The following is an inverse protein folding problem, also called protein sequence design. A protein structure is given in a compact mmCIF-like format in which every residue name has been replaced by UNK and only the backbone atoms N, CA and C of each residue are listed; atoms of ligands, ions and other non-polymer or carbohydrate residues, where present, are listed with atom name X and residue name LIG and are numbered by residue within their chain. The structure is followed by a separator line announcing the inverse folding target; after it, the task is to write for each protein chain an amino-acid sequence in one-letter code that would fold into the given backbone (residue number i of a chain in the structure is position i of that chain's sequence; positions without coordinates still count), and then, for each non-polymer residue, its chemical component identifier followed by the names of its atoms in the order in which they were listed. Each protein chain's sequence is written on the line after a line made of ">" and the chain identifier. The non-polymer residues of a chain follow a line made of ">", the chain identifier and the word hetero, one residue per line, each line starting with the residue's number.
data_IF_203333935550
#
_entry.id   IF_203333935550
#
_cell.length_a   1.000
_cell.length_b   1.000
_cell.length_c   1.000
_cell.angle_alpha   90.00
_cell.angle_beta   90.00
_cell.angle_gamma   90.00
#
_symmetry.space_group_name_H-M   'P 1'
#
loop_
_entity.id
_entity.type
_entity.pdbx_description
1 polymer ?
#
# COMPACT_ATOMS: atom_id res chain seq x y z
N UNK A 1 -10.85 9.96 -5.80
CA UNK A 1 -9.94 9.53 -7.15
C UNK A 1 -8.65 8.90 -6.61
N UNK A 2 -8.01 10.24 -5.83
CA UNK A 2 -6.77 9.38 -5.27
C UNK A 2 -6.78 8.06 -4.22
N UNK A 3 -7.75 7.63 -3.07
CA UNK A 3 -7.66 6.73 -2.91
C UNK A 3 -7.70 5.25 -3.20
N UNK A 4 -8.95 5.40 -4.68
CA UNK A 4 -8.96 4.07 -5.75
C UNK A 4 -7.97 3.99 -6.76
N UNK A 5 -7.21 4.57 -6.56
CA UNK A 5 -6.17 4.60 -7.41
C UNK A 5 -4.65 4.43 -6.93
N UNK A 6 -4.48 4.43 -5.58
CA UNK A 6 -3.34 4.19 -4.47
C UNK A 6 -2.77 2.67 -4.98
N UNK A 7 -3.26 2.16 -5.69
CA UNK A 7 -3.57 0.52 -5.97
C UNK A 7 -2.03 0.36 -6.98
N UNK A 8 -2.63 0.80 -8.04
CA UNK A 8 -2.25 0.33 -9.48
C UNK A 8 -1.65 0.92 -10.82
N UNK A 9 -0.44 1.05 -10.70
CA UNK A 9 0.20 1.58 -11.91
C UNK A 9 0.74 0.09 -12.81
N UNK A 10 0.36 -1.26 -11.95
CA UNK A 10 0.04 -2.59 -13.15
C UNK A 10 -0.44 -1.85 -14.13
N UNK A 11 -0.05 -2.67 -15.37
CA UNK A 11 -1.45 -2.11 -16.58
C UNK A 11 -1.32 -0.97 -17.18
N UNK A 12 -0.96 0.15 -16.95
CA UNK A 12 -1.19 1.56 -16.87
C UNK A 12 -0.54 1.96 -17.87
N UNK A 13 -0.74 3.07 -18.80
CA UNK A 13 -0.04 3.59 -20.03
C UNK A 13 0.46 4.41 -19.30
N UNK A 14 1.74 4.05 -19.54
CA UNK A 14 3.10 5.77 -18.96
C UNK A 14 3.59 6.37 -20.33
N UNK A 15 3.31 7.84 -20.67
CA UNK A 15 3.22 8.77 -21.37
C UNK A 15 4.83 8.91 -21.67
N UNK A 16 6.03 7.63 -21.85
CA UNK A 16 7.08 7.43 -22.41
C UNK A 16 7.50 7.54 -23.31
N UNK A 17 8.25 8.70 -24.01
CA UNK A 17 8.69 8.63 -25.44
C UNK A 17 10.09 8.27 -25.24
N UNK A 18 10.45 7.10 -24.67
CA UNK A 18 11.22 6.37 -24.37
C UNK A 18 11.68 5.94 -26.02
N UNK A 19 12.86 5.65 -26.95
CA UNK A 19 13.13 4.64 -28.07
C UNK A 19 13.04 2.95 -27.09
N UNK A 20 12.75 2.79 -27.76
CA UNK A 20 12.33 0.75 -26.84
C UNK A 20 12.94 0.10 -27.95
N UNK A 21 14.34 -0.19 -27.69
CA UNK A 21 14.75 -1.48 -28.52
C UNK A 21 14.50 -2.55 -27.99
N UNK A 22 14.14 -3.76 -27.98
CA UNK A 22 13.75 -4.82 -27.88
C UNK A 22 12.84 -5.59 -27.05
N UNK A 23 11.99 -6.10 -27.15
CA UNK A 23 11.34 -6.20 -26.07
C UNK A 23 12.03 -7.23 -25.33
N UNK A 24 11.44 -7.35 -23.55
CA UNK A 24 11.88 -8.21 -22.75
C UNK A 24 11.23 -9.73 -22.89
N UNK A 25 11.86 -10.99 -22.96
CA UNK A 25 11.13 -12.09 -22.96
C UNK A 25 10.45 -11.99 -21.75
N UNK A 26 9.57 -12.97 -21.13
CA UNK A 26 8.95 -13.47 -20.06
C UNK A 26 9.96 -14.02 -18.68
N UNK A 27 11.21 -14.65 -19.64
CA UNK A 27 12.36 -15.17 -18.94
C UNK A 27 12.49 -13.92 -17.60
N UNK A 28 13.20 -12.87 -18.74
CA UNK A 28 13.99 -11.39 -18.46
C UNK A 28 13.40 -11.03 -17.76
N UNK A 29 11.80 -10.71 -17.98
CA UNK A 29 10.94 -10.20 -16.92
C UNK A 29 10.52 -10.69 -15.58
N UNK A 30 11.06 -12.12 -15.40
CA UNK A 30 10.54 -12.60 -14.29
C UNK A 30 11.63 -12.13 -13.12
N UNK A 31 12.76 -12.37 -14.18
CA UNK A 31 14.21 -11.88 -13.53
C UNK A 31 14.01 -10.58 -12.84
N UNK A 32 14.17 -9.99 -13.73
CA UNK A 32 13.58 -7.98 -12.78
C UNK A 32 12.70 -8.07 -11.84
N UNK A 33 11.56 -8.62 -11.92
CA UNK A 33 10.76 -8.28 -10.68
C UNK A 33 11.17 -9.46 -9.41
N UNK A 34 11.59 -10.04 -9.46
CA UNK A 34 12.22 -11.09 -8.52
C UNK A 34 13.20 -10.04 -7.98
N UNK A 35 13.74 -9.50 -8.68
CA UNK A 35 15.48 -8.60 -8.22
C UNK A 35 14.98 -7.34 -7.61
N UNK A 36 13.29 -6.94 -7.96
CA UNK A 36 12.42 -5.85 -7.67
C UNK A 36 12.29 -4.70 -8.33
N UNK A 37 12.88 -5.20 -9.59
CA UNK A 37 12.89 -4.41 -11.05
C UNK A 37 11.27 -3.99 -11.65
N UNK A 38 10.89 -2.66 -11.52
CA UNK A 38 9.90 -2.93 -12.40
C UNK A 38 9.83 -2.92 -13.82
N UNK A 39 9.58 -3.82 -14.58
CA UNK A 39 9.64 -4.15 -15.88
C UNK A 39 8.19 -3.16 -16.50
N UNK A 40 8.58 -2.44 -17.89
CA UNK A 40 7.50 -2.07 -18.75
C UNK A 40 7.72 -2.90 -20.18
N UNK A 41 6.83 -2.66 -20.76
CA UNK A 41 6.37 -3.66 -21.96
C UNK A 41 5.62 -2.52 -23.17
N UNK A 42 6.53 -2.70 -24.33
CA UNK A 42 5.31 -2.02 -25.14
C UNK A 42 4.35 -2.47 -26.09
N UNK A 43 3.05 -2.22 -25.48
CA UNK A 43 2.14 -3.25 -25.99
C UNK A 43 0.86 -2.01 -26.69
N UNK A 44 0.56 -1.99 -28.31
CA UNK A 44 -0.38 -2.03 -28.84
C UNK A 44 -0.08 -0.39 -29.35
N UNK A 45 1.38 0.18 -29.39
CA UNK A 45 2.01 1.38 -29.33
C UNK A 45 2.19 1.86 -28.00
N UNK A 46 1.74 1.61 -27.10
CA UNK A 46 1.94 2.54 -25.89
C UNK A 46 2.89 1.86 -24.78
N UNK A 47 3.74 2.17 -23.92
CA UNK A 47 4.48 2.26 -23.30
C UNK A 47 3.50 1.38 -21.91
N UNK A 48 3.78 0.41 -21.18
CA UNK A 48 2.92 -0.17 -19.88
C UNK A 48 4.17 -0.88 -18.90
N UNK A 49 3.21 -0.27 -17.26
CA UNK A 49 4.17 -1.11 -16.56
C UNK A 49 3.47 -2.58 -16.39
N UNK A 50 4.26 -3.33 -16.65
CA UNK A 50 4.20 -5.19 -16.73
C UNK A 50 3.71 -5.15 -15.06
N UNK A 51 4.37 -4.92 -13.88
CA UNK A 51 3.68 -5.10 -12.43
C UNK A 51 4.96 -4.13 -12.10
N UNK A 52 4.03 -3.32 -10.98
CA UNK A 52 5.02 -2.27 -10.19
C UNK A 52 5.56 -2.93 -8.91
N UNK A 53 6.52 -3.08 -8.38
CA UNK A 53 7.48 -3.73 -7.89
C UNK A 53 8.65 -3.03 -6.62
N UNK A 54 8.62 -2.90 -5.78
CA UNK A 54 10.01 -2.19 -5.11
C UNK A 54 11.26 -3.14 -4.93
N UNK A 55 12.39 -2.64 -4.16
CA UNK A 55 13.30 -3.69 -4.01
C UNK A 55 13.29 -4.14 -2.44
N UNK A 56 12.37 -3.83 -1.63
CA UNK A 56 12.36 -4.62 -0.56
C UNK A 56 11.79 -5.85 -0.79
N UNK A 57 12.85 -7.03 -0.22
CA UNK A 57 12.73 -7.94 -0.77
C UNK A 57 13.28 -8.86 0.79
N UNK A 58 13.58 -8.22 1.47
CA UNK A 58 14.59 -8.85 3.10
C UNK A 58 14.04 -7.75 4.24
N UNK A 59 14.14 -8.70 5.02
CA UNK A 59 14.05 -7.79 6.63
C UNK A 59 14.71 -8.67 7.65
N UNK A 60 16.05 -7.89 7.68
CA UNK A 60 16.64 -8.53 8.79
C UNK A 60 17.76 -9.64 8.37
N UNK A 61 17.78 -9.41 6.43
CA UNK A 61 18.75 -10.72 6.04
C UNK A 61 17.22 -11.57 5.57
N UNK A 62 16.46 -11.88 5.63
CA UNK A 62 15.36 -13.23 5.54
C UNK A 62 14.45 -12.98 4.54
N UNK A 63 14.25 -13.55 3.74
CA UNK A 63 13.15 -12.62 2.72
C UNK A 63 11.65 -12.52 2.98
N UNK A 64 11.15 -11.44 3.27
CA UNK A 64 9.92 -10.56 3.16
C UNK A 64 9.55 -10.16 1.69
N UNK A 65 8.07 -10.57 2.12
CA UNK A 65 7.49 -9.87 0.45
C UNK A 65 6.38 -8.51 1.22
N UNK A 66 6.05 -8.24 2.48
CA UNK A 66 5.15 -7.55 2.80
C UNK A 66 5.54 -6.45 2.00
N UNK A 67 6.25 -5.55 1.83
CA UNK A 67 5.99 -4.08 0.76
C UNK A 67 6.79 -4.55 -0.65
N UNK A 68 6.71 -5.77 -1.03
CA UNK A 68 7.45 -6.08 -2.48
C UNK A 68 6.33 -5.78 -3.63
N UNK A 69 5.11 -5.12 -3.37
CA UNK A 69 4.62 -4.24 -4.55
C UNK A 69 4.32 -2.66 -3.62
N UNK A 70 4.56 -2.12 -5.28
CA UNK A 70 4.74 -0.57 -4.95
C UNK A 70 3.06 -0.24 -4.71
N UNK A 71 1.95 -0.78 -4.60
CA UNK A 71 0.60 -0.96 -4.32
C UNK A 71 0.18 -0.72 -2.67
N UNK A 72 1.22 -1.77 -2.42
CA UNK A 72 1.07 -2.32 -0.24
C UNK A 72 1.81 -0.89 0.01
N UNK A 73 2.94 -0.33 -0.13
CA UNK A 73 3.66 0.31 0.09
C UNK A 73 2.66 2.23 -0.18
N UNK A 74 2.15 2.70 -1.36
CA UNK A 74 1.20 3.45 -1.45
C UNK A 74 -0.18 3.41 -0.43
N UNK A 75 -0.37 2.31 -0.03
CA UNK A 75 -2.21 1.74 0.28
C UNK A 75 -1.52 2.33 2.12
N UNK A 76 -0.23 2.01 2.31
CA UNK A 76 0.15 1.97 4.05
C UNK A 76 0.21 3.43 4.38
N UNK A 77 1.18 4.39 2.94
CA UNK A 77 1.27 5.43 3.32
C UNK A 77 0.24 6.62 3.27
N UNK A 78 -0.81 5.85 2.72
CA UNK A 78 -2.19 6.83 2.34
C UNK A 78 -2.72 6.87 3.59
N UNK A 79 -2.82 5.10 3.99
CA UNK A 79 -3.75 4.89 5.70
C UNK A 79 -2.70 5.68 6.41
N UNK A 80 -1.58 5.77 6.78
CA UNK A 80 -0.77 6.70 7.51
C UNK A 80 -1.08 7.75 7.61
N UNK A 81 -1.29 8.22 6.40
CA UNK A 81 -1.26 10.15 6.53
C UNK A 81 -2.84 10.33 6.73
N UNK A 82 -3.94 9.79 6.49
CA UNK A 82 -4.89 9.81 7.00
C UNK A 82 -5.36 9.98 8.26
N UNK A 83 -4.82 9.09 9.01
CA UNK A 83 -4.73 8.82 10.64
C UNK A 83 -3.88 10.16 11.17
N UNK A 84 -3.11 10.38 10.09
CA UNK A 84 -1.80 11.38 11.23
C UNK A 84 -2.58 12.76 10.49
N UNK A 85 -3.28 13.47 9.78
CA UNK A 85 -4.27 14.14 9.42
C UNK A 85 -5.27 14.44 9.95
N UNK A 86 -6.34 13.35 10.34
CA UNK A 86 -7.47 13.31 11.77
C UNK A 86 -6.27 13.64 13.07
N UNK A 87 -5.25 12.47 13.50
CA UNK A 87 -5.21 12.76 14.70
C UNK A 87 -4.68 14.54 15.01
N UNK A 88 -3.90 14.91 14.22
CA UNK A 88 -3.45 16.12 14.32
C UNK A 88 -4.46 16.99 14.35
N UNK A 89 -5.60 16.92 13.81
CA UNK A 89 -6.79 18.24 13.82
C UNK A 89 -6.97 17.92 14.65
N UNK A 90 -6.93 16.91 16.39
CA UNK A 90 -7.77 17.01 17.56
C UNK A 90 -6.61 17.41 18.62
N UNK A 91 -4.78 17.31 18.49
CA UNK A 91 -4.57 17.17 19.62
C UNK A 91 -3.83 18.61 19.95
N UNK A 92 -4.75 19.70 19.57
CA UNK A 92 -4.33 20.56 19.95
C UNK A 92 -4.53 21.13 21.07
N UNK A 93 -3.41 21.15 22.22
CA UNK A 93 -3.89 21.53 23.93
C UNK A 93 -4.60 20.55 24.80
N UNK A 94 -4.56 19.44 24.06
CA UNK A 94 -4.98 18.07 25.10
C UNK A 94 -3.79 17.52 25.64
N UNK A 95 -3.87 17.33 27.14
CA UNK A 95 -3.46 16.72 28.36
C UNK A 95 -3.14 15.22 27.63
N UNK A 96 -1.83 14.54 27.58
CA UNK A 96 -1.92 12.86 27.66
C UNK A 96 -2.00 12.16 28.87
N UNK A 97 -3.99 11.93 28.68
CA UNK A 97 -4.34 11.20 29.57
C UNK A 97 -4.87 9.87 29.37
N UNK A 98 -5.58 9.20 29.93
CA UNK A 98 -6.08 7.72 29.34
C UNK A 98 -7.75 8.12 28.17
N UNK A 99 -8.39 8.90 28.99
CA UNK A 99 -9.30 9.44 28.36
C UNK A 99 -9.17 10.01 26.66
N UNK A 100 -8.31 10.87 26.83
CA UNK A 100 -7.57 11.31 25.78
C UNK A 100 -6.79 10.32 24.61
N UNK A 101 -5.85 9.19 25.47
CA UNK A 101 -5.79 8.23 24.59
C UNK A 101 -6.58 7.52 24.06
N UNK A 102 -7.93 7.19 24.42
CA UNK A 102 -9.11 6.52 24.32
C UNK A 102 -9.52 7.11 23.23
N UNK A 103 -9.73 8.38 23.13
CA UNK A 103 -10.29 9.65 22.32
C UNK A 103 -9.49 9.26 20.94
N UNK A 104 -8.21 9.48 20.88
CA UNK A 104 -7.52 9.15 19.67
C UNK A 104 -7.69 7.78 19.43
N UNK A 105 -7.95 6.66 19.76
CA UNK A 105 -7.38 5.64 19.43
C UNK A 105 -9.18 5.42 18.55
N UNK A 106 -10.16 5.68 19.23
CA UNK A 106 -11.71 5.77 18.36
C UNK A 106 -11.55 6.84 17.55
N UNK A 107 -10.85 7.61 16.93
CA UNK A 107 -10.81 8.76 16.16
C UNK A 107 -10.00 7.73 14.88
N UNK A 108 -8.89 7.01 15.72
CA UNK A 108 -8.22 6.33 14.46
C UNK A 108 -9.12 5.24 13.61
N UNK A 109 -10.11 4.43 14.96
CA UNK A 109 -10.92 3.86 14.23
C UNK A 109 -11.51 4.21 13.05
N UNK A 110 -12.17 5.36 12.86
CA UNK A 110 -12.84 6.14 12.24
C UNK A 110 -12.33 6.10 10.99
N UNK A 111 -11.11 6.56 10.81
CA UNK A 111 -9.96 6.56 9.89
C UNK A 111 -10.11 5.13 9.08
N UNK A 112 -9.24 4.54 10.26
CA UNK A 112 -9.54 2.78 9.43
C UNK A 112 -10.66 2.73 8.75
N UNK A 113 -11.76 2.82 8.90
CA UNK A 113 -12.91 2.14 8.92
C UNK A 113 -13.68 2.64 7.26
N UNK A 114 -12.70 3.87 7.21
CA UNK A 114 -13.10 4.68 5.68
C UNK A 114 -11.80 3.84 5.24
N UNK A 115 -11.06 3.59 5.34
CA UNK A 115 -10.11 3.20 4.24
C UNK A 115 -10.36 1.83 3.88
N UNK A 116 -11.04 1.28 4.93
CA UNK A 116 -11.86 0.24 4.80
C UNK A 116 -13.06 -0.65 3.78
N UNK A 117 -13.15 0.74 3.96
CA UNK A 117 -15.04 1.43 3.38
C UNK A 117 -14.38 1.32 1.57
N UNK A 118 -13.29 2.37 1.42
CA UNK A 118 -12.78 3.10 -0.01
C UNK A 118 -12.01 1.29 -0.17
N UNK A 119 -11.82 0.37 0.37
CA UNK A 119 -10.67 -1.06 -0.49
C UNK A 119 -9.24 -0.89 -0.39
N UNK A 120 -9.00 0.02 0.60
CA UNK A 120 -7.45 0.59 0.73
C UNK A 120 -6.87 -0.38 1.56
N UNK A 121 -7.29 -1.30 2.52
CA UNK A 121 -7.78 -2.39 3.50
C UNK A 121 -8.26 -2.95 3.23
N UNK A 122 -7.97 -4.24 3.53
CA UNK A 122 -9.17 -5.34 4.11
C UNK A 122 -9.84 -5.61 5.11
N UNK A 123 -8.43 -5.59 6.28
CA UNK A 123 -9.10 -5.45 7.52
C UNK A 123 -8.08 -4.78 8.66
N UNK A 124 -8.50 -4.32 9.77
CA UNK A 124 -7.41 -4.26 10.76
C UNK A 124 -7.80 -4.85 11.88
N UNK A 125 -7.13 -4.59 12.92
CA UNK A 125 -7.31 -4.85 14.61
C UNK A 125 -7.29 -3.35 15.38
N UNK A 126 -7.83 -3.45 16.57
CA UNK A 126 -8.43 -2.01 16.85
C UNK A 126 -6.87 -2.00 17.51
N UNK A 127 -6.71 -0.33 17.09
CA UNK A 127 -5.89 0.63 17.29
C UNK A 127 -5.52 0.35 18.50
N UNK A 128 -4.36 0.72 19.07
CA UNK A 128 -3.54 0.65 20.15
C UNK A 128 -2.61 1.83 20.94
N UNK A 129 -3.59 3.08 21.80
CA UNK A 129 -2.64 4.54 22.10
C UNK A 129 -1.92 4.12 23.46
N UNK A 130 -1.01 4.59 23.90
CA UNK A 130 -0.25 4.13 25.15
C UNK A 130 0.86 5.28 25.10
N UNK A 131 0.60 5.86 26.22
CA UNK A 131 2.08 6.66 26.78
C UNK A 131 3.54 6.18 26.21
N UNK A 132 4.23 7.09 25.66
CA UNK A 132 5.62 6.67 25.91
C UNK A 132 6.44 6.31 27.02
N UNK A 133 7.27 5.24 27.28
CA UNK A 133 7.35 5.00 28.59
C UNK A 133 8.48 5.69 29.01
N UNK A 134 9.60 6.61 28.51
CA UNK A 134 10.68 7.49 28.53
C UNK A 134 10.33 9.09 28.77
N UNK A 135 8.92 9.50 27.82
CA UNK A 135 8.14 10.79 28.03
C UNK A 135 7.00 10.73 27.60
N UNK A 136 6.39 11.24 28.74
CA UNK A 136 4.87 11.36 29.42
C UNK A 136 4.45 12.32 28.57
N UNK A 137 4.66 13.03 27.52
CA UNK A 137 4.00 14.02 26.88
C UNK A 137 3.75 13.66 25.34
N UNK A 138 4.58 12.23 25.11
CA UNK A 138 4.65 11.82 23.93
C UNK A 138 3.25 10.55 23.51
N UNK A 139 2.56 10.25 22.98
CA UNK A 139 1.67 8.91 22.68
C UNK A 139 2.30 8.38 21.44
N UNK A 140 2.08 6.64 22.05
CA UNK A 140 2.61 6.02 20.68
C UNK A 140 0.93 5.13 20.12
N UNK A 141 0.71 5.26 18.85
CA UNK A 141 -0.38 4.60 18.41
C UNK A 141 0.20 3.33 17.32
N UNK A 142 0.21 2.22 17.91
CA UNK A 142 -0.20 1.31 17.14
C UNK A 142 -1.00 0.61 16.41
N UNK A 143 -0.27 0.44 15.01
CA UNK A 143 -1.37 0.02 13.99
C UNK A 143 -1.24 -1.28 13.52
N UNK A 144 -1.97 -2.57 13.42
CA UNK A 144 -2.12 -3.34 12.21
C UNK A 144 -2.84 -3.27 11.51
N UNK A 145 -2.86 -3.37 11.04
CA UNK A 145 -3.77 -3.54 8.95
C UNK A 145 -3.09 -4.39 8.65
N UNK A 146 -4.25 -4.93 7.37
CA UNK A 146 -3.69 -6.00 6.13
C UNK A 146 -4.88 -5.54 4.69
N UNK A 147 -3.76 -4.86 4.21
CA UNK A 147 -3.50 -4.80 2.85
C UNK A 147 -4.51 -5.44 1.91
N UNK A 148 -5.62 -4.06 1.72
CA UNK A 148 -6.20 -5.50 0.00
C UNK A 148 -4.94 -5.99 -1.22
N UNK A 149 -4.80 -7.07 -1.17
CA UNK A 149 -4.15 -7.47 -2.51
C UNK A 149 -4.64 -6.89 -3.71
N UNK A 150 -3.50 -6.25 -4.52
CA UNK A 150 -3.85 -5.70 -5.97
C UNK A 150 -3.99 -7.36 -7.04
N UNK A 151 -5.12 -7.23 -8.09
CA UNK A 151 -4.96 -8.22 -8.64
C UNK A 151 -4.36 -8.22 -9.79
N UNK A 152 -3.44 -8.82 -10.32
CA UNK A 152 -1.99 -9.00 -10.97
C UNK A 152 -2.85 -9.85 -12.34
N UNK A 153 -3.80 -10.72 -11.77
CA UNK A 153 -3.41 -11.81 -13.35
C UNK A 153 -5.36 -12.47 -12.95
N UNK A 154 -5.85 -12.39 -14.26
CA UNK A 154 -7.43 -12.49 -13.72
C UNK A 154 -7.24 -13.78 -15.15
N UNK A 155 -7.18 -14.98 -15.02
CA UNK A 155 -7.34 -16.33 -15.91
C UNK A 155 -9.23 -16.26 -16.53
N UNK A 156 -9.61 -16.42 -17.26
CA UNK A 156 -10.69 -16.59 -17.85
C UNK A 156 -10.69 -18.75 -18.47
N UNK A 157 -11.62 -19.21 -18.04
CA UNK A 157 -11.78 -20.25 -18.02
C UNK A 157 -12.97 -20.68 -18.91
N UNK A 158 -13.52 -20.76 -20.23
CA UNK A 158 -14.24 -20.80 -20.83
C UNK A 158 -14.69 -22.58 -21.31
N UNK A 159 -15.96 -22.59 -20.83
CA UNK A 159 -16.53 -23.75 -22.01
C UNK A 159 -17.69 -23.74 -22.48
N UNK A 160 -17.26 -24.39 -23.87
CA UNK A 160 -18.04 -24.33 -25.14
C UNK A 160 -18.96 -25.66 -25.08
N UNK A 161 -19.86 -25.56 -25.13
CA UNK A 161 -21.08 -26.39 -25.14
C UNK A 161 -21.52 -26.59 -26.39
N UNK A 162 -21.11 -27.63 -27.66
CA UNK A 162 -21.81 -27.46 -28.92
C UNK A 162 -23.30 -28.69 -28.82
#
# INVERSE_FOLDING_TARGET
>A
LAAANAGSLSGLAVPLDIPFDGGLTAAETEELLRAGVTPFERCGGEVRCVRAVTTSRTVNGLPDSTFSALSTVLAVDEVVGAVRRAVRARLRGLKNNAVTRESIASQITVELERERALGVIDSYRPPRVAAHPDDASVCVATLSLRVAPEINQIVIAADIVV
#
